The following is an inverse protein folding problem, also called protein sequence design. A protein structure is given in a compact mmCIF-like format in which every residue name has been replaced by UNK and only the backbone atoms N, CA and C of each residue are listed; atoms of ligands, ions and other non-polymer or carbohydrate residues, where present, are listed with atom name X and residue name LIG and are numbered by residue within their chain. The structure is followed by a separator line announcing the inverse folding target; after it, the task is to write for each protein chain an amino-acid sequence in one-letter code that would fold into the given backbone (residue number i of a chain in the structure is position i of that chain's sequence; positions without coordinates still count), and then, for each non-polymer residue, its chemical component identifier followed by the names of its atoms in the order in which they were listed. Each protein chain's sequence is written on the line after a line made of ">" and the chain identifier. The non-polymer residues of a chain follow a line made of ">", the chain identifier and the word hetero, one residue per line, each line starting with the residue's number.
data_IF_126428203294
#
_entry.id   IF_126428203294
#
_cell.length_a   1.000
_cell.length_b   1.000
_cell.length_c   1.000
_cell.angle_alpha   90.00
_cell.angle_beta   90.00
_cell.angle_gamma   90.00
#
_symmetry.space_group_name_H-M   'P 1'
#
loop_
_entity.id
_entity.type
_entity.pdbx_description
1 polymer ?
#
# COMPACT_ATOMS: atom_id res chain seq x y z
N UNK A 1 7.23 13.96 -11.07
CA UNK A 1 8.36 12.59 -10.89
C UNK A 1 8.52 13.21 -12.79
N UNK A 2 10.20 13.40 -13.37
CA UNK A 2 10.58 13.25 -14.71
C UNK A 2 10.87 11.66 -14.70
N UNK A 3 10.11 11.33 -15.95
CA UNK A 3 10.10 9.94 -16.56
C UNK A 3 11.68 10.16 -17.19
N UNK A 4 12.07 8.73 -17.49
CA UNK A 4 13.37 8.19 -18.30
C UNK A 4 13.87 9.51 -19.55
N UNK A 5 12.61 9.70 -20.36
CA UNK A 5 12.82 10.27 -21.01
C UNK A 5 12.78 11.79 -20.99
N UNK A 6 12.94 12.15 -19.91
CA UNK A 6 13.08 14.00 -19.20
C UNK A 6 11.71 14.82 -18.92
N UNK A 7 10.57 13.97 -19.86
CA UNK A 7 9.04 14.72 -19.40
C UNK A 7 8.85 14.53 -17.86
N UNK A 8 8.11 15.83 -17.53
CA UNK A 8 8.05 16.28 -16.21
C UNK A 8 6.31 15.94 -16.26
N UNK A 9 6.17 14.76 -15.28
CA UNK A 9 4.88 14.64 -15.02
C UNK A 9 4.11 14.76 -13.43
N UNK A 10 3.37 15.19 -13.40
CA UNK A 10 2.31 15.31 -12.02
C UNK A 10 1.31 13.89 -11.77
N UNK A 11 2.34 13.07 -10.76
CA UNK A 11 1.18 12.19 -9.93
C UNK A 11 0.38 12.94 -9.41
N UNK A 12 -0.45 11.95 -9.76
CA UNK A 12 -1.97 12.30 -8.40
C UNK A 12 -2.51 10.95 -7.67
N UNK A 13 -2.26 10.74 -6.82
CA UNK A 13 -2.17 9.06 -5.59
C UNK A 13 -3.69 9.83 -4.94
N UNK A 14 -4.70 8.43 -5.12
CA UNK A 14 -5.75 8.47 -4.02
C UNK A 14 -5.84 7.06 -3.33
N UNK A 15 -5.92 6.95 -2.13
CA UNK A 15 -5.92 6.05 -1.67
C UNK A 15 -6.99 5.35 -1.01
N UNK A 16 -7.70 4.46 -0.89
CA UNK A 16 -8.75 3.89 -0.37
C UNK A 16 -8.33 2.67 0.65
N UNK A 17 -9.77 2.83 1.95
CA UNK A 17 -9.44 1.72 2.71
C UNK A 17 -10.28 0.71 2.86
N UNK A 18 -10.59 -0.51 2.60
CA UNK A 18 -11.36 -1.73 2.02
C UNK A 18 -11.03 -2.71 3.41
N UNK A 19 -11.89 -2.75 4.13
CA UNK A 19 -12.23 -3.54 5.34
C UNK A 19 -12.83 -5.03 4.81
N UNK A 20 -11.91 -6.08 4.71
CA UNK A 20 -12.19 -7.40 4.48
C UNK A 20 -12.21 -8.11 5.69
N UNK A 21 -13.16 -8.93 5.90
CA UNK A 21 -14.26 -9.94 6.53
C UNK A 21 -12.89 -11.34 6.85
N UNK A 22 -12.59 -11.93 7.69
CA UNK A 22 -11.85 -13.42 7.62
C UNK A 22 -9.94 -13.24 7.13
N UNK A 23 -9.39 -14.00 7.26
CA UNK A 23 -7.88 -14.30 6.22
C UNK A 23 -8.24 -14.73 4.92
N UNK A 24 -7.91 -13.56 4.42
CA UNK A 24 -8.04 -14.10 3.04
C UNK A 24 -6.64 -14.72 2.54
N UNK A 25 -6.49 -15.39 2.02
CA UNK A 25 -5.22 -16.12 1.44
C UNK A 25 -5.17 -15.18 0.19
N UNK A 26 -3.53 -15.10 0.27
CA UNK A 26 -3.33 -13.70 -1.09
C UNK A 26 -3.34 -15.06 -2.30
N UNK A 27 -4.06 -14.78 -3.28
CA UNK A 27 -4.03 -15.39 -4.83
C UNK A 27 -3.05 -14.66 -5.69
N UNK A 28 -1.87 -15.15 -6.21
CA UNK A 28 -0.80 -14.81 -7.32
C UNK A 28 -1.33 -15.08 -8.55
N UNK A 29 -1.54 -15.98 -8.81
CA UNK A 29 -2.09 -16.77 -9.85
C UNK A 29 -2.38 -16.13 -11.39
N UNK A 30 -3.24 -15.33 -11.17
CA UNK A 30 -3.28 -14.05 -12.23
C UNK A 30 -2.00 -12.70 -12.18
N UNK A 31 -1.26 -12.85 -12.08
CA UNK A 31 -0.58 -11.53 -12.22
C UNK A 31 0.38 -11.71 -13.81
N UNK A 32 0.61 -10.17 -14.29
CA UNK A 32 0.64 -10.34 -15.57
C UNK A 32 2.12 -10.30 -15.55
N UNK A 33 3.21 -11.04 -16.53
CA UNK A 33 4.49 -10.57 -17.17
C UNK A 33 5.16 -9.86 -16.18
N UNK A 34 4.55 -8.20 -15.91
CA UNK A 34 5.33 -7.27 -15.07
C UNK A 34 5.29 -7.36 -14.08
N UNK A 35 4.03 -7.60 -13.70
CA UNK A 35 3.90 -8.03 -12.13
C UNK A 35 4.59 -8.87 -11.27
N UNK A 36 4.55 -9.95 -11.98
CA UNK A 36 5.34 -11.44 -11.73
C UNK A 36 6.50 -10.85 -11.47
N UNK A 37 7.81 -9.66 -12.53
CA UNK A 37 8.96 -8.92 -12.00
C UNK A 37 9.25 -8.16 -11.39
N UNK A 38 8.03 -7.33 -10.94
CA UNK A 38 7.82 -6.13 -9.90
C UNK A 38 7.56 -6.88 -8.06
N UNK A 39 6.69 -7.59 -8.42
CA UNK A 39 5.84 -7.99 -6.82
C UNK A 39 6.27 -9.56 -6.88
N UNK A 40 7.64 -9.41 -5.90
CA UNK A 40 7.98 -10.76 -5.42
C UNK A 40 7.45 -11.43 -3.89
N UNK A 41 6.66 -10.49 -2.97
CA UNK A 41 6.46 -11.18 -1.93
C UNK A 41 4.75 -10.49 -1.41
N UNK A 42 4.71 -10.59 -0.06
CA UNK A 42 3.45 -9.93 0.50
C UNK A 42 3.57 -10.12 1.81
N UNK A 43 3.25 -8.93 2.42
CA UNK A 43 3.11 -9.20 4.00
C UNK A 43 2.05 -8.59 4.63
N UNK A 44 1.04 -8.95 5.64
CA UNK A 44 0.38 -8.55 6.21
C UNK A 44 1.08 -7.51 7.67
N UNK A 45 0.59 -6.74 7.42
CA UNK A 45 1.40 -5.40 8.70
C UNK A 45 0.74 -5.68 9.58
N UNK A 46 1.22 -5.58 11.03
CA UNK A 46 -0.25 -4.48 12.36
C UNK A 46 0.54 -3.43 11.64
N UNK A 47 -0.19 -2.03 12.52
CA UNK A 47 0.00 -0.92 12.93
C UNK A 47 1.44 -0.78 13.82
N UNK A 48 1.61 -1.53 14.55
CA UNK A 48 2.58 -1.71 15.68
C UNK A 48 4.03 -1.79 14.23
N UNK A 49 4.10 -3.06 13.81
CA UNK A 49 5.26 -3.56 12.65
C UNK A 49 5.60 -2.46 11.89
N UNK A 50 4.37 -1.40 11.11
CA UNK A 50 4.40 -0.51 10.31
C UNK A 50 5.51 0.70 10.73
N UNK A 51 4.76 0.62 12.37
CA UNK A 51 5.29 1.65 12.98
C UNK A 51 7.31 1.29 13.16
N UNK A 52 7.42 0.44 13.18
CA UNK A 52 8.72 0.19 13.69
C UNK A 52 9.74 -0.03 12.46
N UNK A 53 9.10 -0.60 11.11
CA UNK A 53 9.89 -1.34 10.49
C UNK A 53 10.91 -0.33 9.63
N UNK A 54 12.10 -0.89 9.29
CA UNK A 54 12.93 -0.15 8.35
C UNK A 54 12.87 -0.10 7.50
N UNK A 55 11.79 -1.23 6.49
CA UNK A 55 11.45 -0.99 5.29
C UNK A 55 10.75 0.05 4.46
N UNK A 56 10.95 0.08 3.15
CA UNK A 56 10.52 1.30 2.48
C UNK A 56 9.00 1.17 3.00
N UNK A 57 8.10 1.75 2.89
CA UNK A 57 6.44 1.47 2.67
C UNK A 57 5.79 2.81 2.43
N UNK A 58 5.38 3.13 1.62
CA UNK A 58 4.56 3.86 0.76
C UNK A 58 2.70 3.53 1.03
N UNK A 59 1.89 4.62 0.73
CA UNK A 59 2.65 6.59 1.59
C UNK A 59 3.67 6.62 2.85
N UNK A 60 3.85 7.08 2.62
CA UNK A 60 4.98 7.52 3.70
C UNK A 60 4.20 7.76 5.09
N UNK A 61 3.00 8.01 4.95
CA UNK A 61 2.12 9.06 6.42
C UNK A 61 1.15 7.99 6.29
N UNK A 62 1.40 6.55 5.97
CA UNK A 62 0.18 5.23 5.88
C UNK A 62 -0.03 4.89 7.26
N UNK A 63 0.77 5.24 8.41
CA UNK A 63 0.42 5.21 10.05
C UNK A 63 -0.74 6.22 10.20
N UNK A 64 -0.63 7.20 10.02
CA UNK A 64 -1.63 8.13 10.20
C UNK A 64 -2.97 8.09 9.41
N UNK A 65 -2.60 7.87 8.12
CA UNK A 65 -3.99 7.71 7.13
C UNK A 65 -4.87 6.92 8.08
N UNK A 66 -4.38 5.52 8.17
CA UNK A 66 -4.83 4.70 8.97
C UNK A 66 -6.09 5.15 10.51
N UNK A 67 -5.05 5.69 11.12
CA UNK A 67 -5.76 6.15 12.36
C UNK A 67 -6.47 7.34 12.15
N UNK A 68 -6.51 8.40 11.18
CA UNK A 68 -7.33 9.25 10.92
C UNK A 68 -9.06 7.96 10.62
N UNK A 69 -8.87 7.53 9.83
CA UNK A 69 -9.95 6.12 9.20
C UNK A 69 -10.92 5.69 10.28
N UNK A 70 -9.50 5.54 11.70
CA UNK A 70 -10.28 4.70 12.52
C UNK A 70 -11.26 5.75 13.49
N UNK A 71 -10.98 7.11 13.50
CA UNK A 71 -11.19 7.95 14.72
C UNK A 71 -12.41 8.38 13.96
N UNK A 72 -12.82 7.88 12.68
CA UNK A 72 -14.02 8.40 12.03
C UNK A 72 -15.35 7.32 11.96
N UNK A 73 -14.56 5.96 12.57
CA UNK A 73 -15.37 4.96 12.97
C UNK A 73 -16.14 5.15 14.24
N UNK A 74 -15.81 5.80 15.00
CA UNK A 74 -16.59 6.20 16.44
C UNK A 74 -17.79 7.00 16.19
N UNK A 75 -18.89 6.26 15.38
CA UNK A 75 -20.55 6.80 15.96
C UNK A 75 -21.25 5.75 16.21
#
# INVERSE_FOLDING_TARGET
>A
MTLPSGETVKAEEKFFVVRVMGHQKINGDNRNHDEQQIISAHHWWSEQELKTTRETVYPQNIVELLASIQSTGKK
#
